data_IF_516223190810
#
_entry.id   IF_516223190810
#
_cell.length_a   1.000
_cell.length_b   1.000
_cell.length_c   1.000
_cell.angle_alpha   90.00
_cell.angle_beta   90.00
_cell.angle_gamma   90.00
#
_symmetry.space_group_name_H-M   'P 1'
#
loop_
_entity.id
_entity.type
_entity.pdbx_description
1 polymer ?
#
# COMPACT_ATOMS: atom_id res chain seq x y z
N UNK A 1 -53.11 74.47 -57.51
CA UNK A 1 -54.25 74.02 -56.26
C UNK A 1 -54.44 72.83 -56.87
N UNK A 2 -54.10 72.25 -55.25
CA UNK A 2 -54.62 70.47 -55.10
C UNK A 2 -54.74 70.01 -56.14
N UNK A 3 -54.60 68.10 -55.67
CA UNK A 3 -54.93 67.16 -55.53
C UNK A 3 -54.38 65.88 -55.46
N UNK A 4 -53.91 65.76 -53.80
CA UNK A 4 -52.96 64.73 -53.25
C UNK A 4 -53.88 62.99 -53.97
N UNK A 5 -53.55 61.80 -54.41
CA UNK A 5 -53.88 60.40 -53.68
C UNK A 5 -53.12 59.63 -53.67
N UNK A 6 -53.00 58.54 -52.24
CA UNK A 6 -52.06 57.58 -52.23
C UNK A 6 -52.97 56.43 -52.51
N UNK A 7 -52.88 55.39 -52.79
CA UNK A 7 -53.31 54.15 -52.97
C UNK A 7 -52.12 53.47 -53.21
N UNK A 8 -52.24 52.42 -52.27
CA UNK A 8 -52.85 51.26 -51.01
C UNK A 8 -52.42 50.05 -50.68
N UNK A 9 -51.37 50.44 -49.74
CA UNK A 9 -51.14 49.53 -48.70
C UNK A 9 -51.12 47.42 -48.75
N UNK A 10 -49.60 47.30 -49.27
CA UNK A 10 -50.07 45.71 -49.21
C UNK A 10 -49.55 45.36 -47.64
N UNK A 11 -50.70 44.68 -46.91
CA UNK A 11 -50.97 43.80 -46.18
C UNK A 11 -50.46 42.68 -45.78
N UNK A 12 -49.21 42.45 -45.86
CA UNK A 12 -48.19 41.35 -45.64
C UNK A 12 -48.41 41.11 -43.93
N UNK A 13 -49.67 39.88 -44.13
CA UNK A 13 -49.63 38.80 -43.00
C UNK A 13 -48.33 37.95 -42.85
N UNK A 14 -46.99 37.82 -42.15
CA UNK A 14 -45.77 37.56 -41.75
C UNK A 14 -46.83 36.70 -40.37
N UNK A 15 -47.31 35.26 -40.57
CA UNK A 15 -47.59 34.74 -39.80
C UNK A 15 -46.45 34.17 -38.95
N UNK A 16 -46.02 34.61 -37.47
CA UNK A 16 -45.07 34.92 -36.51
C UNK A 16 -45.74 33.39 -35.61
N UNK A 17 -44.97 31.82 -36.48
CA UNK A 17 -44.79 31.05 -35.49
C UNK A 17 -44.01 31.22 -34.09
N UNK A 18 -44.27 31.25 -33.34
CA UNK A 18 -43.19 31.72 -31.75
C UNK A 18 -42.52 30.30 -31.60
N UNK A 19 -40.99 29.64 -31.98
CA UNK A 19 -40.75 29.16 -31.40
C UNK A 19 -40.74 28.78 -30.36
N UNK A 20 -41.18 27.72 -29.84
CA UNK A 20 -40.57 27.09 -28.11
C UNK A 20 -39.37 27.11 -28.06
N UNK A 21 -38.95 28.08 -27.50
CA UNK A 21 -37.19 27.58 -26.40
C UNK A 21 -37.37 26.54 -25.52
N UNK A 22 -37.31 25.30 -25.84
CA UNK A 22 -37.07 24.57 -24.66
C UNK A 22 -35.94 25.22 -24.03
N UNK A 23 -36.43 25.88 -23.35
CA UNK A 23 -35.18 26.06 -21.78
C UNK A 23 -34.82 25.15 -20.89
N UNK A 24 -33.71 24.27 -22.00
CA UNK A 24 -33.00 22.97 -21.17
C UNK A 24 -32.47 23.99 -19.74
N UNK A 25 -32.19 23.32 -18.14
CA UNK A 25 -31.88 24.02 -17.81
C UNK A 25 -30.40 23.95 -18.03
N UNK A 26 -29.86 25.05 -18.05
CA UNK A 26 -28.27 25.24 -18.16
C UNK A 26 -27.67 24.60 -16.90
N UNK A 27 -27.18 22.68 -17.38
CA UNK A 27 -26.42 21.98 -16.19
C UNK A 27 -25.35 23.01 -15.54
N UNK A 28 -24.71 22.96 -14.69
CA UNK A 28 -23.85 23.54 -13.47
C UNK A 28 -22.74 22.49 -13.85
N UNK A 29 -22.07 22.71 -14.63
CA UNK A 29 -20.96 21.99 -15.37
C UNK A 29 -20.02 21.80 -13.98
N UNK A 30 -20.20 22.55 -13.06
CA UNK A 30 -18.80 22.44 -11.78
C UNK A 30 -19.52 21.10 -11.05
N UNK A 31 -20.98 21.06 -11.10
CA UNK A 31 -21.60 19.81 -10.33
C UNK A 31 -21.83 18.68 -11.28
N UNK A 32 -21.10 18.70 -12.18
CA UNK A 32 -20.84 16.96 -12.69
C UNK A 32 -19.33 17.25 -13.10
N UNK A 33 -18.60 17.85 -12.83
CA UNK A 33 -17.11 17.82 -12.68
C UNK A 33 -16.73 17.34 -11.17
N UNK A 34 -17.64 18.33 -10.34
CA UNK A 34 -17.24 17.39 -8.58
C UNK A 34 -18.00 16.25 -8.80
N UNK A 35 -19.03 15.53 -9.16
CA UNK A 35 -19.79 14.35 -9.38
C UNK A 35 -18.85 13.20 -9.63
N UNK A 36 -18.24 13.97 -10.75
CA UNK A 36 -17.04 12.94 -11.55
C UNK A 36 -15.56 12.40 -10.51
N UNK A 37 -15.29 13.33 -9.89
CA UNK A 37 -14.01 13.84 -8.87
C UNK A 37 -14.54 12.75 -7.89
N UNK A 38 -15.56 12.85 -7.46
CA UNK A 38 -16.34 12.04 -6.17
C UNK A 38 -16.16 10.37 -6.69
N UNK A 39 -16.44 10.32 -7.85
CA UNK A 39 -17.07 8.60 -8.79
C UNK A 39 -15.50 8.18 -8.55
N UNK A 40 -14.58 9.01 -9.10
CA UNK A 40 -12.98 8.90 -9.21
C UNK A 40 -12.84 8.62 -8.36
N UNK A 41 -12.28 9.24 -7.18
CA UNK A 41 -12.01 9.11 -5.69
C UNK A 41 -12.51 7.89 -5.37
N UNK A 42 -13.76 7.65 -5.27
CA UNK A 42 -14.00 6.38 -4.87
C UNK A 42 -13.68 5.02 -5.47
N UNK A 43 -13.50 4.93 -7.07
CA UNK A 43 -13.10 3.74 -8.02
C UNK A 43 -11.58 3.70 -7.31
N UNK A 44 -10.89 4.84 -7.19
CA UNK A 44 -9.50 4.39 -6.61
C UNK A 44 -8.93 4.36 -5.22
N UNK A 45 -9.91 4.49 -4.27
CA UNK A 45 -10.23 4.00 -2.79
C UNK A 45 -10.91 2.35 -2.90
N UNK A 46 -11.58 2.64 -3.73
CA UNK A 46 -12.14 0.73 -3.77
C UNK A 46 -11.09 -0.03 -4.62
N UNK A 47 -10.07 0.22 -4.91
CA UNK A 47 -9.24 -0.34 -5.89
C UNK A 47 -7.66 -0.63 -4.98
N UNK A 48 -7.74 0.49 -4.05
CA UNK A 48 -6.47 0.47 -3.22
C UNK A 48 -6.55 -0.01 -2.52
N UNK A 49 -7.97 -0.13 -1.74
CA UNK A 49 -8.79 -1.35 -0.24
C UNK A 49 -8.54 -2.66 -1.10
N UNK A 50 -9.04 -2.85 -2.10
CA UNK A 50 -9.02 -4.60 -2.93
C UNK A 50 -7.42 -5.11 -2.89
N UNK A 51 -6.79 -4.64 -3.02
CA UNK A 51 -4.94 -4.51 -3.04
C UNK A 51 -4.03 -4.53 -2.36
N UNK A 52 -4.88 -4.26 -0.81
CA UNK A 52 -3.85 -4.39 0.36
C UNK A 52 -3.49 -5.70 0.48
N UNK A 53 -2.33 -6.05 1.37
CA UNK A 53 -2.26 -7.56 1.91
C UNK A 53 -2.91 -6.79 3.32
N UNK A 54 -2.73 -8.27 3.67
CA UNK A 54 -3.01 -8.39 5.61
C UNK A 54 -1.53 -7.38 6.22
N UNK A 55 -2.62 -6.22 6.90
CA UNK A 55 -1.64 -5.28 8.22
C UNK A 55 -1.10 -6.13 9.04
N UNK A 56 0.43 -5.90 8.60
CA UNK A 56 1.40 -6.72 9.73
C UNK A 56 1.78 -5.46 10.66
N UNK A 57 1.22 -4.03 10.86
CA UNK A 57 1.72 -3.41 11.49
C UNK A 57 1.59 -3.97 13.08
N UNK A 58 2.45 -3.43 14.02
CA UNK A 58 2.42 -4.17 15.56
C UNK A 58 4.06 -4.43 15.86
N UNK A 59 4.12 -5.00 17.10
CA UNK A 59 5.17 -5.85 17.62
C UNK A 59 4.29 -7.44 17.78
N UNK A 60 5.63 -7.91 17.18
CA UNK A 60 5.22 -9.56 16.65
C UNK A 60 6.38 -10.16 17.58
N UNK A 61 6.26 -11.54 17.43
CA UNK A 61 7.20 -12.85 18.30
C UNK A 61 8.60 -13.09 17.12
N UNK A 62 9.38 -12.68 17.57
CA UNK A 62 10.53 -13.29 17.28
C UNK A 62 11.44 -14.19 17.61
N UNK A 63 11.67 -15.19 16.96
CA UNK A 63 12.60 -16.55 17.55
C UNK A 63 13.66 -17.26 16.79
N UNK A 64 14.52 -17.75 16.95
CA UNK A 64 15.76 -18.35 16.61
C UNK A 64 15.70 -19.76 17.14
N UNK A 65 15.90 -20.48 16.48
CA UNK A 65 15.61 -21.41 16.99
C UNK A 65 17.22 -22.44 18.40
N UNK A 66 18.40 -21.84 18.03
CA UNK A 66 19.48 -21.83 18.52
C UNK A 66 19.29 -20.67 19.94
N UNK A 67 18.15 -20.22 19.93
CA UNK A 67 18.14 -19.06 20.91
C UNK A 67 17.37 -19.28 21.75
N UNK A 68 17.44 -19.18 23.36
CA UNK A 68 16.35 -19.63 23.81
C UNK A 68 15.59 -18.17 24.23
N UNK A 69 14.10 -18.79 24.57
CA UNK A 69 13.37 -17.59 24.90
C UNK A 69 12.56 -16.84 23.49
N UNK A 70 11.96 -15.67 23.58
CA UNK A 70 11.12 -15.48 22.57
C UNK A 70 11.84 -13.86 22.37
N UNK A 71 12.20 -13.54 21.21
CA UNK A 71 12.36 -12.07 21.25
C UNK A 71 11.54 -11.31 20.35
N UNK A 72 11.19 -9.82 20.97
CA UNK A 72 10.34 -8.95 19.96
C UNK A 72 10.86 -8.38 18.57
N UNK A 73 9.64 -8.04 17.77
CA UNK A 73 10.27 -7.57 16.40
C UNK A 73 8.61 -6.36 15.84
N UNK A 74 9.02 -5.01 15.50
CA UNK A 74 8.29 -4.33 15.39
C UNK A 74 8.33 -3.90 14.15
N UNK A 75 6.67 -3.91 13.26
CA UNK A 75 6.45 -3.64 12.35
C UNK A 75 5.81 -1.88 12.27
N UNK A 76 6.72 -1.04 11.97
CA UNK A 76 5.84 0.37 12.04
C UNK A 76 5.54 0.91 9.82
N UNK A 77 4.58 1.33 10.05
CA UNK A 77 3.69 1.07 8.65
C UNK A 77 4.56 2.49 8.09
N UNK A 78 4.95 2.30 7.18
CA UNK A 78 5.24 3.27 6.10
C UNK A 78 5.21 3.55 4.77
N UNK A 79 4.10 2.58 4.31
CA UNK A 79 3.54 2.79 3.12
C UNK A 79 2.35 1.73 3.03
N UNK A 80 1.91 1.33 1.89
CA UNK A 80 0.60 0.57 1.91
C UNK A 80 1.28 -0.97 2.21
N UNK A 81 1.82 -1.55 1.84
CA UNK A 81 2.21 -3.10 2.37
C UNK A 81 3.85 -2.89 2.44
N UNK A 82 4.27 -1.82 3.41
CA UNK A 82 5.84 -1.60 3.50
C UNK A 82 6.17 -0.97 5.16
N UNK A 83 7.04 -1.50 5.48
CA UNK A 83 7.13 -1.26 7.05
C UNK A 83 8.54 -1.24 7.09
N UNK A 84 8.76 -0.25 7.83
CA UNK A 84 10.23 -0.06 9.39
C UNK A 84 10.28 -1.39 9.72
N UNK A 85 11.47 -2.17 9.74
CA UNK A 85 10.93 -3.21 10.94
C UNK A 85 12.90 -3.17 11.93
N UNK A 86 12.27 -3.33 13.43
CA UNK A 86 13.24 -3.46 14.16
C UNK A 86 13.06 -4.53 14.66
N UNK A 87 13.66 -5.22 15.80
CA UNK A 87 13.50 -6.20 16.62
C UNK A 87 14.83 -7.13 17.11
N UNK A 88 14.55 -7.89 18.22
CA UNK A 88 15.84 -8.19 18.86
C UNK A 88 15.04 -9.80 19.45
N UNK A 89 16.04 -10.36 19.99
CA UNK A 89 15.87 -11.52 20.53
C UNK A 89 17.45 -11.54 21.40
N UNK A 90 17.39 -12.37 22.46
CA UNK A 90 18.72 -12.21 23.59
C UNK A 90 18.59 -13.65 24.26
N UNK A 91 19.70 -14.68 24.56
CA UNK A 91 19.78 -15.42 25.52
C UNK A 91 21.24 -15.36 25.97
N UNK A 92 20.98 -14.43 27.11
CA UNK A 92 22.28 -14.07 27.98
C UNK A 92 23.26 -13.11 27.17
N UNK A 93 24.42 -13.42 26.60
CA UNK A 93 25.61 -13.17 26.16
C UNK A 93 25.26 -13.42 24.34
N UNK A 94 24.54 -14.22 23.63
CA UNK A 94 23.96 -14.31 22.44
C UNK A 94 22.85 -13.28 21.95
N UNK A 95 22.51 -13.33 20.83
CA UNK A 95 21.64 -12.21 20.33
C UNK A 95 21.10 -12.54 18.63
N UNK A 96 20.34 -12.43 18.24
CA UNK A 96 19.74 -12.04 17.15
C UNK A 96 19.11 -10.23 17.09
N UNK A 97 19.66 -9.49 15.82
CA UNK A 97 19.11 -8.39 16.12
C UNK A 97 18.61 -8.05 14.80
N UNK A 98 17.24 -7.60 13.93
CA UNK A 98 16.72 -7.66 12.82
C UNK A 98 16.50 -5.80 12.51
N UNK A 99 17.13 -5.62 11.39
CA UNK A 99 16.75 -4.05 11.29
C UNK A 99 16.84 -3.22 10.08
N UNK A 100 15.84 -2.82 9.29
CA UNK A 100 15.57 -2.64 7.91
C UNK A 100 14.06 -2.48 7.43
N UNK A 101 13.83 -2.21 6.53
CA UNK A 101 12.13 -2.16 5.68
C UNK A 101 11.81 -3.67 5.24
N UNK A 102 10.54 -3.69 5.13
CA UNK A 102 9.93 -5.21 4.74
C UNK A 102 8.78 -4.77 4.28
N UNK A 103 8.61 -5.20 2.55
CA UNK A 103 7.32 -5.13 2.01
C UNK A 103 7.03 -6.79 1.53
N UNK A 104 5.48 -6.36 1.61
CA UNK A 104 5.15 -7.36 1.46
C UNK A 104 4.55 -7.39 -0.33
N UNK A 105 5.03 -8.70 -1.21
CA UNK A 105 4.97 -8.58 -2.15
C UNK A 105 3.76 -9.38 -3.09
N UNK A 106 3.43 -10.54 -1.90
CA UNK A 106 2.30 -11.43 -1.86
C UNK A 106 1.65 -11.88 -0.82
N UNK A 107 0.30 -12.42 -0.97
CA UNK A 107 0.16 -13.01 0.82
C UNK A 107 0.93 -13.86 1.47
N UNK A 108 1.73 -14.10 0.53
CA UNK A 108 2.90 -15.50 1.02
C UNK A 108 4.31 -14.80 1.14
N UNK A 109 4.53 -13.93 0.61
CA UNK A 109 6.35 -13.62 0.85
C UNK A 109 6.05 -12.35 1.43
N UNK A 110 7.58 -12.10 2.13
CA UNK A 110 7.35 -10.64 2.36
C UNK A 110 8.91 -10.13 2.22
N UNK A 111 9.05 -9.52 1.72
CA UNK A 111 10.73 -9.24 1.02
C UNK A 111 10.95 -8.00 2.14
N UNK A 112 12.45 -8.66 2.77
CA UNK A 112 13.11 -7.54 3.32
C UNK A 112 14.45 -7.25 2.77
N UNK A 113 14.90 -5.95 3.38
CA UNK A 113 15.83 -5.17 3.03
C UNK A 113 16.70 -5.03 3.88
N UNK A 114 17.73 -4.47 4.30
CA UNK A 114 18.36 -4.10 5.61
C UNK A 114 19.82 -5.24 6.26
N UNK A 115 19.58 -5.65 7.36
CA UNK A 115 20.87 -5.94 8.25
C UNK A 115 20.41 -6.82 9.43
N UNK A 116 20.55 -8.59 8.90
CA UNK A 116 20.71 -9.19 10.19
C UNK A 116 21.88 -9.79 11.28
N UNK A 117 21.85 -9.26 12.43
CA UNK A 117 23.23 -9.48 13.35
C UNK A 117 22.93 -10.18 14.13
N UNK A 118 23.82 -11.30 14.07
CA UNK A 118 23.47 -12.41 15.39
C UNK A 118 24.98 -12.63 16.08
N UNK A 119 25.13 -13.31 17.40
CA UNK A 119 26.42 -13.75 18.03
C UNK A 119 25.63 -15.25 18.42
N UNK A 120 26.21 -15.98 18.51
CA UNK A 120 25.56 -17.34 18.98
C UNK A 120 26.72 -18.30 19.23
N UNK A 121 27.10 -18.72 20.49
CA UNK A 121 28.31 -19.44 20.76
C UNK A 121 28.42 -20.81 19.71
N UNK A 122 27.32 -21.08 19.40
CA UNK A 122 27.66 -22.96 18.80
C UNK A 122 28.20 -22.26 16.91
N UNK A 123 27.69 -20.91 16.77
CA UNK A 123 28.04 -20.66 15.73
C UNK A 123 29.83 -19.62 15.64
N UNK A 124 31.26 -20.49 15.23
CA UNK A 124 32.35 -20.03 15.09
C UNK A 124 32.01 -19.19 16.51
N UNK A 125 32.08 -19.91 17.75
CA UNK A 125 32.48 -19.64 18.81
C UNK A 125 31.96 -18.52 18.89
N UNK A 126 30.79 -18.23 18.64
CA UNK A 126 30.02 -16.52 18.53
C UNK A 126 30.74 -15.70 18.53
N UNK A 127 31.14 -15.47 17.19
CA UNK A 127 31.58 -14.50 16.16
C UNK A 127 30.49 -14.03 16.22
N UNK A 128 30.58 -12.71 15.93
CA UNK A 128 29.51 -11.68 14.77
C UNK A 128 29.56 -11.97 13.91
N UNK A 129 28.25 -12.45 13.37
CA UNK A 129 27.59 -12.50 11.65
C UNK A 129 26.69 -11.36 11.83
N UNK A 130 27.17 -10.98 10.62
CA UNK A 130 26.10 -9.76 10.06
C UNK A 130 26.39 -10.15 8.19
N UNK A 131 24.59 -10.25 8.09
CA UNK A 131 24.37 -10.07 6.84
C UNK A 131 23.65 -9.24 6.60
N UNK A 132 23.97 -8.72 5.70
CA UNK A 132 23.10 -7.27 4.74
C UNK A 132 22.52 -7.37 3.33
N UNK A 133 21.89 -6.41 3.50
CA UNK A 133 20.96 -6.58 1.69
C UNK A 133 19.60 -7.39 2.08
N UNK A 134 19.17 -7.47 0.52
CA UNK A 134 17.92 -8.76 0.28
C UNK A 134 17.43 -9.74 1.05
N UNK A 135 16.64 -10.07 1.11
CA UNK A 135 16.42 -11.49 1.73
C UNK A 135 14.42 -11.81 1.56
N UNK A 136 13.93 -13.01 1.69
CA UNK A 136 13.04 -13.18 1.59
C UNK A 136 12.33 -13.79 2.31
N UNK A 137 11.28 -13.52 3.46
CA UNK A 137 10.78 -14.53 4.39
C UNK A 137 9.43 -15.22 3.59
N UNK A 138 9.00 -16.03 4.12
CA UNK A 138 7.72 -16.81 3.09
C UNK A 138 6.62 -17.18 4.45
N UNK A 139 5.66 -17.16 4.30
CA UNK A 139 4.92 -18.21 4.94
C UNK A 139 3.73 -19.27 4.47
N UNK A 140 3.59 -20.30 4.83
CA UNK A 140 2.82 -21.30 4.62
C UNK A 140 1.02 -21.51 5.13
N UNK A 141 1.15 -20.47 6.04
CA UNK A 141 0.35 -20.53 7.38
C UNK A 141 -0.75 -19.04 6.87
N UNK A 142 -0.72 -18.57 5.87
CA UNK A 142 -1.67 -16.94 5.61
C UNK A 142 -0.96 -15.87 6.44
N UNK A 143 -0.33 -15.98 6.21
CA UNK A 143 0.93 -14.76 6.94
C UNK A 143 0.63 -14.85 8.71
N UNK A 144 0.35 -15.77 8.83
CA UNK A 144 0.72 -16.10 10.63
C UNK A 144 2.49 -16.38 11.28
N UNK A 145 3.03 -16.77 10.09
CA UNK A 145 4.30 -17.19 10.60
C UNK A 145 5.26 -16.60 9.14
N UNK A 146 6.13 -16.13 9.36
CA UNK A 146 6.83 -15.56 8.39
C UNK A 146 8.33 -16.30 8.76
N UNK A 147 9.30 -17.35 8.02
CA UNK A 147 10.38 -17.95 7.83
C UNK A 147 11.34 -16.98 6.83
N UNK A 148 12.51 -17.00 7.38
CA UNK A 148 13.37 -16.90 6.54
C UNK A 148 14.23 -17.79 5.42
N UNK A 149 13.61 -17.48 4.38
CA UNK A 149 14.58 -18.59 3.11
C UNK A 149 15.86 -18.78 2.94
N UNK A 150 16.71 -17.97 3.07
CA UNK A 150 18.02 -18.10 2.67
C UNK A 150 18.87 -18.03 4.08
N UNK A 151 18.59 -19.23 4.68
CA UNK A 151 18.77 -19.55 6.17
C UNK A 151 20.44 -20.18 6.43
N UNK A 152 21.06 -19.61 5.70
CA UNK A 152 22.77 -20.07 6.02
C UNK A 152 23.33 -18.82 6.72
N UNK A 153 24.11 -19.25 7.61
CA UNK A 153 24.92 -17.88 8.16
C UNK A 153 26.57 -17.80 7.54
N UNK A 154 27.33 -16.62 8.47
CA UNK A 154 28.64 -16.85 7.89
C UNK A 154 29.39 -18.00 8.09
N UNK A 155 28.67 -18.92 8.95
CA UNK A 155 29.32 -20.13 9.25
C UNK A 155 29.20 -21.23 8.58
N UNK A 156 28.06 -21.20 7.96
CA UNK A 156 27.79 -22.34 6.82
C UNK A 156 26.63 -23.48 7.76
N UNK A 157 25.93 -23.18 9.14
CA UNK A 157 25.12 -23.47 9.63
C UNK A 157 23.76 -23.12 8.93
N UNK A 158 22.80 -23.84 8.99
CA UNK A 158 21.44 -23.74 9.02
C UNK A 158 20.72 -22.54 10.19
N UNK A 159 19.68 -21.46 9.81
CA UNK A 159 19.61 -20.31 10.66
C UNK A 159 18.22 -20.01 10.67
N UNK A 160 17.49 -20.96 11.48
CA UNK A 160 16.09 -20.53 11.68
C UNK A 160 15.20 -19.25 12.23
N UNK A 161 15.55 -18.22 11.27
CA UNK A 161 14.58 -16.94 12.23
C UNK A 161 13.11 -17.24 11.29
N UNK A 162 12.62 -16.79 12.34
CA UNK A 162 10.69 -16.80 12.51
C UNK A 162 10.48 -15.36 12.99
N UNK A 163 9.53 -15.03 12.34
CA UNK A 163 8.30 -14.22 12.71
C UNK A 163 6.81 -14.36 13.17
N UNK A 164 6.51 -14.63 13.86
CA UNK A 164 5.03 -15.05 14.35
C UNK A 164 4.13 -13.64 14.52
N UNK A 165 3.42 -13.66 13.73
CA UNK A 165 2.54 -12.07 13.84
C UNK A 165 1.04 -12.51 14.67
#
# INVERSE_FOLDING_TARGET
MKNLFPILILVLVVSCKKTVETNTPKVDSAKIIDSINVARTKINDSILASRSFKDLEGTHSLTHDMLKGTGKITFKKIGQDEYQISGKQADGKQYLTIDGTAKMTSSKNLKFEGNIKQSISDNDNGKVDVRSGKRNFSTADDGKTFKLHESINSSGFADKIIIKM
#
